data_IF_932402381129
#
_entry.id   IF_932402381129
#
_cell.length_a   1.000
_cell.length_b   1.000
_cell.length_c   1.000
_cell.angle_alpha   90.00
_cell.angle_beta   90.00
_cell.angle_gamma   90.00
#
_symmetry.space_group_name_H-M   'P 1'
#
loop_
_entity.id
_entity.type
_entity.pdbx_description
1 polymer ?
#
# COMPACT_ATOMS: atom_id res chain seq x y z
N UNK A 1 -21.63 21.54 -20.18
CA UNK A 1 -21.32 20.74 -19.67
C UNK A 1 -20.79 19.72 -20.12
N UNK A 2 -19.48 19.45 -20.16
CA UNK A 2 -18.51 18.15 -21.05
C UNK A 2 -18.11 17.16 -19.73
N UNK A 3 -18.72 16.58 -19.73
CA UNK A 3 -18.24 15.19 -18.71
C UNK A 3 -17.03 14.35 -19.35
N UNK A 4 -15.89 15.09 -18.74
CA UNK A 4 -14.77 14.11 -18.89
C UNK A 4 -14.52 12.54 -18.65
N UNK A 5 -15.10 12.13 -19.43
CA UNK A 5 -14.27 10.58 -19.09
C UNK A 5 -12.59 10.27 -19.08
N UNK A 6 -12.14 9.88 -17.91
CA UNK A 6 -10.48 9.82 -17.86
C UNK A 6 -10.88 8.16 -18.29
N UNK A 7 -10.15 7.99 -18.84
CA UNK A 7 -9.94 7.11 -19.76
C UNK A 7 -8.48 5.70 -19.00
N UNK A 8 -8.70 5.04 -18.77
CA UNK A 8 -8.05 4.64 -17.50
C UNK A 8 -6.81 3.72 -18.27
N UNK A 9 -6.60 3.85 -19.22
CA UNK A 9 -5.67 3.09 -19.96
C UNK A 9 -4.30 3.74 -20.41
N UNK A 10 -4.03 4.80 -20.47
CA UNK A 10 -2.52 5.25 -20.44
C UNK A 10 -2.00 5.17 -19.93
N UNK A 11 -0.53 4.27 -20.00
CA UNK A 11 0.60 4.21 -18.84
C UNK A 11 0.96 6.23 -18.24
N UNK A 12 1.31 5.72 -17.22
CA UNK A 12 1.56 7.31 -16.70
C UNK A 12 2.20 8.00 -17.59
N UNK A 13 1.70 9.30 -18.40
CA UNK A 13 2.85 9.87 -19.06
C UNK A 13 4.07 10.44 -18.24
N UNK A 14 5.01 11.06 -18.61
CA UNK A 14 6.05 11.22 -17.80
C UNK A 14 5.82 12.93 -17.85
N UNK A 15 5.07 13.28 -18.08
CA UNK A 15 4.66 14.44 -17.73
C UNK A 15 4.28 15.11 -15.73
N UNK A 16 3.82 13.94 -16.00
CA UNK A 16 3.24 13.65 -14.18
C UNK A 16 4.49 13.89 -13.01
N UNK A 17 5.43 13.63 -13.74
CA UNK A 17 6.39 13.28 -12.92
C UNK A 17 7.17 14.79 -12.52
N UNK A 18 7.20 15.30 -12.72
CA UNK A 18 7.81 16.69 -12.01
C UNK A 18 7.28 17.81 -11.04
N UNK A 19 5.79 17.53 -10.78
CA UNK A 19 5.28 18.45 -9.53
C UNK A 19 5.36 17.72 -8.41
N UNK A 20 6.00 16.28 -8.21
CA UNK A 20 5.78 16.21 -6.48
C UNK A 20 7.89 16.40 -6.19
N UNK A 21 8.23 17.26 -6.58
CA UNK A 21 9.44 17.77 -5.76
C UNK A 21 9.55 19.23 -5.32
N UNK A 22 8.67 18.20 -3.95
CA UNK A 22 8.82 18.56 -2.29
C UNK A 22 10.20 18.67 -2.28
N UNK A 23 10.93 19.59 -2.35
CA UNK A 23 12.55 20.24 -1.69
C UNK A 23 12.79 20.02 -0.41
N UNK A 24 13.28 19.05 0.03
CA UNK A 24 13.37 18.33 1.90
C UNK A 24 15.53 19.04 1.63
N UNK A 25 15.59 20.61 0.74
CA UNK A 25 17.04 21.29 1.63
C UNK A 25 17.00 20.81 2.69
N UNK A 26 17.91 19.83 3.26
CA UNK A 26 18.57 20.97 4.52
C UNK A 26 19.59 21.66 4.74
N UNK A 27 19.28 22.70 4.96
CA UNK A 27 20.63 23.67 5.42
C UNK A 27 20.47 24.59 6.05
N UNK A 28 21.32 24.85 7.72
CA UNK A 28 21.48 25.77 8.31
C UNK A 28 21.74 27.24 8.11
N UNK A 29 21.15 28.01 8.89
CA UNK A 29 21.85 29.46 9.47
C UNK A 29 21.16 30.14 8.96
N UNK A 30 20.85 31.40 9.49
CA UNK A 30 20.75 32.84 9.33
C UNK A 30 19.38 33.50 9.72
N UNK A 31 19.40 34.14 10.65
CA UNK A 31 18.37 34.84 11.50
C UNK A 31 17.55 36.40 10.16
N UNK A 32 16.45 36.30 10.43
CA UNK A 32 16.09 37.95 10.64
C UNK A 32 14.54 38.00 11.31
N UNK A 33 14.09 38.92 12.35
CA UNK A 33 13.07 39.47 12.58
C UNK A 33 12.07 40.03 11.76
N UNK A 34 10.65 39.56 12.34
CA UNK A 34 9.55 40.39 11.68
C UNK A 34 8.20 40.10 12.45
N UNK A 35 8.03 40.49 13.67
CA UNK A 35 6.85 40.84 14.11
C UNK A 35 5.43 39.94 14.40
N UNK A 36 5.37 39.34 15.41
CA UNK A 36 3.72 39.32 16.50
C UNK A 36 2.92 39.46 15.59
N UNK A 37 2.21 37.98 15.93
CA UNK A 37 0.25 38.05 16.64
C UNK A 37 -0.03 37.08 17.33
N UNK A 38 -0.17 37.94 18.92
CA UNK A 38 -0.67 36.61 19.77
C UNK A 38 -1.75 36.39 20.21
N UNK A 39 -2.56 35.34 20.20
CA UNK A 39 -3.23 34.86 21.04
C UNK A 39 -4.84 35.12 21.19
N UNK A 40 -6.07 34.64 21.40
CA UNK A 40 -5.88 33.60 22.74
C UNK A 40 -6.85 32.65 22.91
N UNK A 41 -6.69 32.00 23.71
CA UNK A 41 -7.55 30.92 24.24
C UNK A 41 -8.76 31.16 24.36
N UNK A 42 -9.79 30.12 24.37
CA UNK A 42 -11.13 30.41 24.67
C UNK A 42 -11.09 28.88 25.97
N UNK A 43 -11.84 29.56 27.53
CA UNK A 43 -11.90 28.61 28.29
C UNK A 43 -13.38 27.51 28.63
N UNK A 44 -13.41 26.46 28.85
CA UNK A 44 -14.09 26.05 30.24
C UNK A 44 -15.72 26.17 30.17
N UNK A 45 -16.49 24.66 30.47
CA UNK A 45 -17.60 24.06 31.22
C UNK A 45 -17.36 22.71 31.76
N UNK A 46 -17.00 22.35 32.89
CA UNK A 46 -17.69 22.60 34.10
C UNK A 46 -18.55 21.40 34.14
N UNK A 47 -18.73 20.29 34.49
CA UNK A 47 -19.39 19.39 35.64
C UNK A 47 -20.83 18.54 34.70
N UNK A 48 -20.60 16.98 35.35
CA UNK A 48 -21.35 16.42 36.03
C UNK A 48 -21.43 14.85 36.55
N UNK A 49 -20.89 14.76 37.55
CA UNK A 49 -21.15 13.71 38.73
C UNK A 49 -20.31 12.16 38.21
N UNK A 50 -20.05 11.66 39.09
CA UNK A 50 -19.66 10.45 39.71
C UNK A 50 -21.20 9.35 40.24
N UNK A 51 -20.92 8.48 39.64
CA UNK A 51 -21.99 7.86 40.84
C UNK A 51 -21.15 6.22 40.85
N UNK A 52 -21.18 5.52 42.20
CA UNK A 52 -20.17 4.99 42.38
C UNK A 52 -21.45 3.37 42.30
N UNK A 53 -21.02 2.48 42.51
CA UNK A 53 -21.42 0.95 43.41
C UNK A 53 -22.33 -0.14 42.18
N UNK A 54 -21.28 -1.27 43.12
CA UNK A 54 -21.95 -2.44 42.40
C UNK A 54 -21.35 -3.54 41.62
N UNK A 55 -20.03 -4.43 42.63
CA UNK A 55 -19.92 -5.21 42.29
C UNK A 55 -20.44 -6.75 41.18
N UNK A 56 -20.16 -7.27 40.15
CA UNK A 56 -19.86 -8.15 39.60
C UNK A 56 -18.45 -9.39 39.18
N UNK A 57 -18.21 -10.26 39.64
CA UNK A 57 -16.91 -10.93 39.74
C UNK A 57 -17.05 -11.92 38.77
N UNK A 58 -16.22 -11.86 37.80
CA UNK A 58 -16.02 -13.45 36.71
C UNK A 58 -14.98 -13.23 37.19
N UNK A 59 -14.00 -13.84 37.32
CA UNK A 59 -12.32 -14.75 36.97
C UNK A 59 -12.71 -15.49 35.88
N UNK A 60 -11.77 -15.31 34.97
CA UNK A 60 -11.45 -15.90 33.71
C UNK A 60 -9.77 -15.82 33.67
N UNK A 61 -9.35 -17.47 34.09
CA UNK A 61 -8.26 -18.12 34.05
C UNK A 61 -7.44 -17.67 32.97
N UNK A 62 -6.42 -17.10 33.15
CA UNK A 62 -5.20 -17.50 31.74
C UNK A 62 -4.52 -18.42 31.91
N UNK A 63 -4.98 -19.24 30.70
CA UNK A 63 -4.30 -20.19 30.07
C UNK A 63 -3.08 -19.83 28.74
N UNK A 64 -2.26 -19.35 29.36
CA UNK A 64 -0.77 -19.46 28.16
C UNK A 64 -1.00 -20.61 27.59
N UNK A 65 -1.06 -20.38 26.69
CA UNK A 65 -0.77 -21.90 25.20
C UNK A 65 1.06 -21.17 24.69
N UNK A 66 1.67 -22.47 24.56
CA UNK A 66 2.92 -21.71 23.93
C UNK A 66 3.00 -21.49 22.51
N UNK A 67 4.32 -21.06 22.57
CA UNK A 67 4.20 -20.11 20.85
C UNK A 67 5.01 -21.32 19.75
N UNK A 68 3.98 -21.78 19.41
CA UNK A 68 4.51 -22.97 18.11
C UNK A 68 3.04 -23.83 17.80
N UNK A 69 2.23 -22.91 17.17
CA UNK A 69 1.21 -23.07 16.12
C UNK A 69 0.59 -22.10 15.20
N UNK A 70 1.05 -21.13 14.97
CA UNK A 70 0.04 -19.91 14.07
C UNK A 70 -0.13 -20.42 12.79
N UNK A 71 -1.09 -21.00 13.02
CA UNK A 71 -1.80 -21.94 11.87
C UNK A 71 -2.77 -20.34 11.16
N UNK A 72 -2.07 -19.93 9.66
CA UNK A 72 -2.85 -18.93 8.95
C UNK A 72 -4.05 -19.70 8.33
N UNK A 73 -5.59 -19.31 9.31
CA UNK A 73 -6.53 -19.17 8.56
C UNK A 73 -6.89 -18.95 7.49
N UNK A 74 -6.35 -19.38 5.72
CA UNK A 74 -7.11 -18.65 4.86
C UNK A 74 -9.31 -18.85 5.00
N UNK A 75 -9.44 -17.75 5.54
CA UNK A 75 -10.57 -18.38 5.87
C UNK A 75 -10.87 -17.85 3.96
N UNK A 76 -11.62 -18.97 3.59
CA UNK A 76 -12.22 -18.88 2.22
C UNK A 76 -13.80 -18.11 2.37
N UNK A 77 -14.09 -16.75 2.50
CA UNK A 77 -15.55 -15.99 2.84
C UNK A 77 -16.13 -16.25 1.85
N UNK A 78 -16.96 -17.06 1.81
CA UNK A 78 -18.27 -17.17 0.45
C UNK A 78 -18.73 -15.81 0.93
N UNK A 79 -19.00 -15.29 -0.30
CA UNK A 79 -20.29 -14.28 -0.73
C UNK A 79 -20.61 -13.20 -0.40
N UNK A 80 -19.32 -12.19 -1.08
CA UNK A 80 -19.97 -10.98 -1.21
C UNK A 80 -21.25 -10.28 -1.28
N UNK A 81 -21.28 -9.53 0.59
CA UNK A 81 -22.11 -8.46 -0.11
C UNK A 81 -21.69 -6.88 -0.68
N UNK A 82 -22.88 -6.91 -1.71
CA UNK A 82 -23.04 -6.13 -2.92
C UNK A 82 -22.74 -4.61 -2.78
N UNK A 83 -21.48 -4.16 -2.59
CA UNK A 83 -21.21 -2.85 -3.15
C UNK A 83 -21.42 -2.72 -4.23
N UNK A 84 -22.01 -1.66 -5.15
CA UNK A 84 -22.06 -1.40 -6.58
C UNK A 84 -20.99 -0.94 -7.08
N UNK A 85 -19.47 -1.30 -6.83
CA UNK A 85 -18.40 -1.07 -7.70
C UNK A 85 -17.66 -2.59 -8.05
N UNK A 86 -16.99 -2.85 -8.79
CA UNK A 86 -15.95 -3.58 -9.50
C UNK A 86 -14.84 -4.09 -7.69
N UNK A 87 -14.87 -5.53 -7.54
CA UNK A 87 -13.74 -5.84 -6.76
C UNK A 87 -12.58 -5.29 -6.78
N UNK A 88 -11.28 -5.58 -6.20
CA UNK A 88 -10.42 -5.12 -6.19
C UNK A 88 -9.34 -5.84 -7.23
N UNK A 89 -10.06 -7.40 -7.32
CA UNK A 89 -9.21 -8.43 -7.78
C UNK A 89 -9.68 -8.68 -8.84
N UNK A 90 -11.28 -7.95 -9.37
CA UNK A 90 -11.72 -7.90 -10.55
C UNK A 90 -11.10 -6.67 -11.48
N UNK A 91 -10.75 -5.73 -10.75
CA UNK A 91 -9.72 -4.33 -11.48
C UNK A 91 -8.78 -4.90 -11.75
N UNK A 92 -7.91 -5.78 -10.67
CA UNK A 92 -6.45 -6.34 -11.22
C UNK A 92 -6.37 -6.67 -11.94
N UNK A 93 -7.14 -7.98 -12.62
CA UNK A 93 -7.19 -8.59 -14.01
C UNK A 93 -7.72 -8.03 -15.02
N UNK A 94 -8.16 -6.75 -15.12
CA UNK A 94 -8.33 -5.65 -16.07
C UNK A 94 -7.33 -5.37 -16.67
N UNK A 95 -5.83 -4.88 -15.44
CA UNK A 95 -4.60 -4.28 -16.04
C UNK A 95 -3.83 -5.45 -16.78
N UNK A 96 -4.50 -6.87 -16.94
CA UNK A 96 -3.77 -7.93 -17.31
C UNK A 96 -4.57 -8.09 -18.44
N UNK A 97 -4.31 -9.41 -18.93
CA UNK A 97 -5.15 -10.09 -20.21
C UNK A 97 -4.79 -9.62 -22.05
N UNK A 98 -3.85 -8.29 -21.88
CA UNK A 98 -3.38 -7.61 -22.85
C UNK A 98 -2.21 -7.16 -22.74
N UNK A 99 -1.96 -5.89 -24.18
CA UNK A 99 -0.55 -5.41 -24.41
C UNK A 99 0.92 -6.23 -23.46
N UNK A 100 1.63 -5.14 -22.82
CA UNK A 100 2.48 -6.35 -22.52
C UNK A 100 2.53 -7.17 -21.07
N UNK A 101 1.42 -7.09 -20.74
CA UNK A 101 0.83 -8.26 -19.88
C UNK A 101 -0.72 -9.37 -20.31
N UNK A 102 0.47 -9.75 -21.22
CA UNK A 102 -1.08 -10.75 -22.13
C UNK A 102 -1.55 -11.82 -20.77
N UNK A 103 -0.62 -12.34 -19.67
CA UNK A 103 -0.98 -13.32 -19.03
C UNK A 103 -1.59 -12.41 -17.52
N UNK A 104 -3.13 -13.15 -17.46
CA UNK A 104 -4.00 -12.74 -16.35
C UNK A 104 -3.43 -13.80 -15.10
N UNK A 105 -2.89 -13.31 -14.19
CA UNK A 105 -2.89 -14.16 -12.74
C UNK A 105 -4.13 -14.28 -11.78
N UNK A 106 -3.44 -15.59 -10.94
CA UNK A 106 -5.16 -15.73 -10.27
C UNK A 106 -5.47 -14.98 -8.78
N UNK A 107 -6.15 -14.20 -9.16
CA UNK A 107 -6.32 -13.01 -8.32
C UNK A 107 -7.95 -13.29 -7.20
N UNK A 108 -7.36 -12.79 -5.93
CA UNK A 108 -8.68 -12.98 -4.90
C UNK A 108 -8.64 -11.71 -3.88
N UNK A 109 -9.93 -11.55 -3.86
CA UNK A 109 -9.62 -10.71 -2.72
C UNK A 109 -9.37 -11.09 -1.36
N UNK A 110 -8.70 -10.19 -0.59
CA UNK A 110 -8.19 -10.55 0.71
C UNK A 110 -8.77 -8.86 1.66
N UNK A 111 -9.01 -9.13 3.08
CA UNK A 111 -8.82 -8.31 3.54
C UNK A 111 -7.48 -7.63 3.94
N UNK A 112 -7.01 -6.77 4.11
CA UNK A 112 -5.76 -5.87 4.84
C UNK A 112 -6.45 -5.06 5.88
N UNK A 113 -5.07 -5.42 7.08
CA UNK A 113 -5.46 -4.51 8.45
C UNK A 113 -5.01 -3.57 8.63
N UNK A 114 -5.50 -2.49 9.12
CA UNK A 114 -4.74 -0.84 9.55
C UNK A 114 -3.15 -1.14 9.96
N UNK A 115 -2.69 -0.41 9.60
CA UNK A 115 -1.18 -0.29 10.04
C UNK A 115 -0.03 -1.78 9.38
N UNK A 116 -0.90 -2.55 8.63
CA UNK A 116 0.19 -2.88 7.77
C UNK A 116 0.91 -2.37 7.17
N UNK A 117 1.86 -2.95 6.44
CA UNK A 117 3.30 -2.24 5.63
C UNK A 117 3.49 -3.14 4.28
N UNK A 118 2.87 -2.32 3.39
CA UNK A 118 3.54 -2.76 1.57
C UNK A 118 4.26 -1.54 0.82
N UNK A 119 4.83 -2.91 -0.07
CA UNK A 119 5.83 -2.29 -0.66
C UNK A 119 5.40 -1.66 -2.11
N UNK A 120 5.36 -0.33 -3.07
CA UNK A 120 5.16 0.04 -4.13
C UNK A 120 6.67 0.36 -4.79
N UNK A 121 6.61 0.28 -6.09
CA UNK A 121 7.81 0.72 -7.29
C UNK A 121 7.97 2.33 -6.97
N UNK A 122 9.20 2.77 -6.83
CA UNK A 122 9.48 3.94 -6.73
C UNK A 122 10.60 4.45 -7.82
N UNK A 123 10.46 5.53 -8.73
CA UNK A 123 9.33 6.86 -8.24
C UNK A 123 8.05 6.62 -8.93
N UNK A 124 6.86 7.16 -9.32
CA UNK A 124 5.66 6.64 -9.13
C UNK A 124 4.73 5.71 -8.57
N UNK A 125 4.38 5.80 -7.83
CA UNK A 125 3.19 5.02 -6.89
C UNK A 125 1.92 4.35 -8.32
N UNK A 126 1.74 3.40 -7.97
CA UNK A 126 0.34 2.59 -8.37
C UNK A 126 -0.40 1.85 -7.28
N UNK A 127 -0.83 1.46 -8.22
CA UNK A 127 -2.44 0.89 -7.09
C UNK A 127 -1.59 -0.80 -7.12
N UNK A 128 -0.10 -1.31 -7.61
CA UNK A 128 0.20 -2.45 -7.12
C UNK A 128 1.20 -2.43 -6.15
N UNK A 129 1.32 -3.17 -5.23
CA UNK A 129 2.19 -3.45 -4.17
C UNK A 129 2.59 -4.79 -3.77
N UNK A 130 3.96 -5.02 -3.01
CA UNK A 130 4.46 -6.49 -2.38
C UNK A 130 4.41 -6.34 -0.95
N UNK A 131 4.90 -7.66 -0.34
CA UNK A 131 5.65 -7.20 1.00
C UNK A 131 6.59 -6.89 1.14
N UNK A 132 6.70 -6.88 2.77
CA UNK A 132 7.99 -6.87 3.45
C UNK A 132 9.39 -8.30 3.13
N UNK A 133 8.48 -9.25 3.05
CA UNK A 133 9.20 -10.79 3.11
C UNK A 133 9.51 -10.27 1.87
N UNK A 134 9.10 -10.04 0.62
CA UNK A 134 9.77 -10.47 -0.68
C UNK A 134 10.61 -9.20 -1.08
N UNK A 135 10.32 -8.10 -0.42
CA UNK A 135 11.79 -7.14 -0.10
C UNK A 135 12.94 -7.66 0.30
N UNK A 136 12.65 -7.98 1.71
CA UNK A 136 13.91 -8.75 2.10
C UNK A 136 14.51 -9.87 1.95
N UNK A 137 13.83 -10.77 0.71
CA UNK A 137 14.10 -11.85 0.19
C UNK A 137 14.92 -11.82 -0.84
N UNK A 138 14.79 -10.51 -1.76
CA UNK A 138 15.43 -10.07 -3.36
C UNK A 138 16.69 -9.39 -2.30
N UNK A 139 16.52 -8.91 -1.33
CA UNK A 139 18.14 -8.00 -0.80
C UNK A 139 18.46 -7.04 -1.45
N UNK A 140 17.26 -5.72 -1.90
CA UNK A 140 17.22 -4.27 -2.48
C UNK A 140 17.72 -4.39 -3.71
N UNK A 141 17.84 -6.41 -4.57
CA UNK A 141 17.65 -6.11 -5.89
C UNK A 141 16.92 -5.78 -6.95
N UNK A 142 17.10 -4.96 -7.54
CA UNK A 142 16.37 -4.70 -8.70
C UNK A 142 15.50 -5.86 -9.50
N UNK A 143 16.89 -6.36 -10.26
CA UNK A 143 16.30 -7.22 -11.41
C UNK A 143 15.24 -8.44 -10.48
N UNK A 144 15.73 -8.94 -9.14
CA UNK A 144 15.34 -9.80 -8.33
C UNK A 144 13.79 -9.93 -7.80
N UNK A 145 13.55 -8.36 -7.58
CA UNK A 145 12.44 -7.58 -7.44
C UNK A 145 11.21 -7.95 -8.39
N UNK A 146 11.81 -7.07 -9.84
CA UNK A 146 10.72 -6.82 -10.61
C UNK A 146 11.02 -8.27 -11.78
N UNK A 147 11.70 -9.04 -11.68
CA UNK A 147 11.59 -10.51 -12.47
C UNK A 147 10.70 -11.48 -11.18
N UNK A 148 10.76 -11.15 -10.10
CA UNK A 148 9.91 -12.05 -8.72
C UNK A 148 8.35 -11.49 -9.37
N UNK A 149 8.20 -10.10 -9.63
CA UNK A 149 6.97 -9.56 -9.65
C UNK A 149 6.63 -9.84 -11.08
N UNK A 150 7.26 -10.00 -11.82
CA UNK A 150 6.92 -10.45 -13.34
C UNK A 150 6.87 -8.72 -14.08
N UNK A 151 7.51 -7.96 -13.75
CA UNK A 151 7.16 -6.46 -13.99
C UNK A 151 8.61 -5.76 -14.89
N UNK A 152 7.96 -5.57 -16.63
CA UNK A 152 8.91 -5.27 -17.46
C UNK A 152 10.09 -3.80 -17.08
N UNK A 153 10.58 -3.54 -17.42
CA UNK A 153 11.41 -2.27 -17.05
C UNK A 153 10.55 -1.10 -18.28
N UNK A 154 8.84 -1.81 -19.13
CA UNK A 154 8.57 -0.80 -20.17
C UNK A 154 9.54 -0.12 -21.73
N UNK A 155 9.40 1.01 -21.28
CA UNK A 155 10.56 2.07 -22.55
C UNK A 155 11.48 2.22 -21.86
N UNK A 156 12.03 1.69 -20.80
CA UNK A 156 13.39 2.03 -19.33
C UNK A 156 14.34 1.34 -19.95
N UNK A 157 15.55 1.97 -20.10
CA UNK A 157 16.78 1.08 -20.01
C UNK A 157 17.05 0.19 -19.08
N UNK A 158 16.51 0.47 -17.85
CA UNK A 158 16.89 -0.01 -16.97
C UNK A 158 15.62 -0.05 -15.80
N UNK A 159 15.77 -1.03 -14.38
CA UNK A 159 14.32 -1.19 -13.61
C UNK A 159 14.36 0.19 -12.61
N UNK A 160 13.15 0.78 -12.37
CA UNK A 160 13.05 1.30 -11.41
C UNK A 160 13.96 1.24 -10.44
N UNK A 161 14.43 3.06 -9.77
CA UNK A 161 15.52 3.16 -9.07
C UNK A 161 15.26 2.62 -7.28
N UNK A 162 14.19 2.06 -7.06
CA UNK A 162 13.72 2.27 -5.76
C UNK A 162 11.94 1.75 -5.34
N UNK A 163 12.08 1.20 -4.10
CA UNK A 163 10.67 0.82 -3.48
C UNK A 163 10.61 1.85 -2.29
N UNK A 164 9.32 2.14 -2.11
CA UNK A 164 8.84 2.54 -1.29
C UNK A 164 7.82 2.14 -0.30
N UNK A 165 7.99 2.15 0.64
CA UNK A 165 7.39 1.07 2.23
C UNK A 165 5.93 2.19 2.59
N UNK A 166 4.77 2.00 2.59
CA UNK A 166 3.50 2.86 3.00
C UNK A 166 2.63 1.43 3.70
N UNK A 167 2.06 2.48 4.84
CA UNK A 167 1.28 1.93 5.82
C UNK A 167 -0.22 2.26 5.70
N UNK A 168 -1.09 1.42 6.07
CA UNK A 168 -2.49 1.29 5.58
C UNK A 168 -2.83 2.03 6.88
N UNK A 169 -3.66 3.25 6.50
CA UNK A 169 -4.43 3.75 7.39
C UNK A 169 -5.89 3.59 7.78
N UNK A 170 -6.49 2.35 7.28
CA UNK A 170 -7.73 1.68 7.84
C UNK A 170 -7.57 0.10 6.99
N UNK A 171 -8.50 -0.79 7.46
CA UNK A 171 -8.99 -1.96 7.06
C UNK A 171 -9.50 -1.97 5.04
N UNK A 172 -8.96 -2.68 4.50
CA UNK A 172 -9.08 -2.64 3.12
C UNK A 172 -9.46 -3.90 2.61
N UNK A 173 -10.09 -3.89 1.78
CA UNK A 173 -10.32 -5.06 0.36
C UNK A 173 -9.12 -4.73 -0.49
N UNK A 174 -8.21 -5.70 -0.70
CA UNK A 174 -7.59 -5.53 -1.76
C UNK A 174 -7.37 -6.81 -2.31
N UNK A 175 -6.69 -6.81 -4.21
CA UNK A 175 -6.84 -8.18 -4.72
C UNK A 175 -5.37 -8.57 -4.40
N UNK A 176 -4.84 -9.67 -4.31
CA UNK A 176 -4.18 -10.72 -4.14
C UNK A 176 -3.80 -11.94 -5.41
N UNK A 177 -2.55 -11.87 -5.20
CA UNK A 177 -2.25 -12.95 -6.16
C UNK A 177 -1.07 -13.57 -5.99
N UNK A 178 -0.15 -14.30 -6.79
CA UNK A 178 1.03 -14.54 -7.21
C UNK A 178 1.25 -14.31 -8.59
N UNK A 179 2.36 -13.41 -8.84
CA UNK A 179 3.01 -12.96 -10.28
C UNK A 179 3.20 -14.47 -11.02
N UNK A 180 2.73 -15.24 -11.93
CA UNK A 180 3.18 -16.27 -12.63
C UNK A 180 2.63 -16.20 -14.06
N UNK A 181 1.69 -15.37 -14.37
CA UNK A 181 0.99 -14.96 -15.59
C UNK A 181 2.42 -14.50 -16.74
N UNK A 182 3.22 -13.86 -16.38
CA UNK A 182 4.19 -12.97 -17.23
C UNK A 182 5.53 -13.47 -17.22
N UNK A 183 5.31 -14.68 -17.86
CA UNK A 183 6.90 -15.39 -17.45
C UNK A 183 8.19 -14.98 -18.46
N UNK A 184 8.00 -14.26 -19.59
CA UNK A 184 8.67 -13.45 -20.16
C UNK A 184 9.22 -12.24 -19.62
N UNK A 185 8.99 -11.60 -18.45
CA UNK A 185 9.16 -10.70 -17.29
C UNK A 185 10.46 -11.19 -16.51
N UNK A 186 10.44 -12.65 -16.26
CA UNK A 186 10.70 -13.07 -14.71
C UNK A 186 10.44 -14.65 -14.42
N UNK A 187 11.07 -15.08 -13.46
CA UNK A 187 10.34 -16.42 -13.11
C UNK A 187 9.43 -15.96 -11.72
N UNK A 188 8.87 -15.32 -12.00
CA UNK A 188 7.55 -14.93 -11.08
C UNK A 188 7.54 -15.06 -9.59
N UNK A 189 6.84 -15.79 -8.75
CA UNK A 189 6.55 -16.34 -7.77
C UNK A 189 6.60 -15.19 -6.29
N UNK A 190 6.47 -13.93 -6.46
CA UNK A 190 6.35 -13.10 -5.63
C UNK A 190 4.94 -12.67 -5.16
N UNK A 191 4.36 -12.39 -3.83
CA UNK A 191 2.88 -11.93 -3.51
C UNK A 191 2.92 -10.16 -4.59
N UNK A 192 1.97 -10.10 -4.98
CA UNK A 192 1.25 -8.87 -5.36
C UNK A 192 -0.11 -8.74 -4.60
N UNK A 193 -0.26 -7.26 -4.38
CA UNK A 193 -1.36 -6.67 -4.08
C UNK A 193 -1.75 -5.36 -5.27
N UNK A 194 -2.74 -5.64 -5.11
CA UNK A 194 -4.06 -4.82 -6.25
C UNK A 194 -4.79 -3.73 -5.04
N UNK A 195 -4.11 -2.22 -4.47
CA UNK A 195 -5.39 -1.83 -3.98
C UNK A 195 -5.60 -0.15 -4.77
N UNK A 196 -6.85 -0.79 -4.52
CA UNK A 196 -7.35 0.47 -6.08
C UNK A 196 -7.74 1.89 -5.36
N UNK A 197 -7.98 2.04 -3.73
CA UNK A 197 -7.48 3.38 -3.54
C UNK A 197 -6.36 3.55 -2.77
N UNK A 198 -5.41 3.67 -3.04
CA UNK A 198 -4.01 4.02 -2.39
C UNK A 198 -3.84 5.08 -1.97
N UNK A 199 -4.37 6.39 -2.84
CA UNK A 199 -3.98 7.26 -2.73
C UNK A 199 -4.44 8.45 -1.21
N UNK A 200 -5.98 7.65 -0.94
CA UNK A 200 -6.20 7.88 0.32
C UNK A 200 -6.36 6.85 1.63
N UNK A 201 -5.41 5.43 1.32
CA UNK A 201 -5.69 4.35 2.50
C UNK A 201 -4.09 4.24 2.71
N UNK A 202 -3.30 4.84 2.36
CA UNK A 202 -1.31 4.36 2.64
C UNK A 202 -0.87 5.55 2.45
N UNK A 203 0.05 5.62 3.89
CA UNK A 203 0.68 6.62 3.92
C UNK A 203 2.74 6.15 3.72
N UNK A 204 3.02 7.10 2.87
CA UNK A 204 4.37 6.80 2.77
C UNK A 204 5.19 7.03 4.20
N UNK A 205 5.77 5.93 3.94
CA UNK A 205 6.95 5.46 5.68
C UNK A 205 8.12 5.68 5.22
N UNK A 206 8.85 4.95 4.38
CA UNK A 206 10.35 5.25 4.04
C UNK A 206 10.47 4.83 2.09
N UNK A 207 11.63 5.06 2.07
CA UNK A 207 11.87 4.94 0.51
C UNK A 207 13.51 4.08 0.72
N UNK A 208 13.54 3.33 -0.32
CA UNK A 208 14.98 2.30 -0.48
C UNK A 208 15.13 2.21 -2.21
N UNK A 209 16.71 2.94 -1.91
CA UNK A 209 17.44 2.99 -3.69
C UNK A 209 17.53 1.17 -3.91
N UNK A 210 17.70 0.43 -4.81
CA UNK A 210 17.60 -0.54 -5.05
C UNK A 210 19.03 -0.89 -5.74
N UNK A 211 19.54 -1.67 -5.97
CA UNK A 211 21.05 -1.92 -6.76
C UNK A 211 20.90 -3.24 -8.34
N UNK A 212 21.44 -3.22 -8.67
CA UNK A 212 21.36 -4.30 -10.11
C UNK A 212 20.26 -3.46 -11.07
N UNK A 213 20.48 -2.51 -11.21
CA UNK A 213 19.31 -2.16 -12.40
C UNK A 213 19.56 -2.41 -14.01
#
# INVERSE_FOLDING_TARGET
>A
MVVGTVNPKEPYSAEHLLDSFGVFTFLAGGALAGTAARMPMGQVKKGLKVDSGGQGSVERNVSVKPVSEQKFDVVEGNKSTKGTGESAADLARTWQGSGAYPGIDDWTNVTIKKGTKVWGGAPGQSSFYTTEKMIKSAGNDATKIFEGLQVGKGNFSQFRPGMTQYELTQDITAGYSKALANPQYGKGGFDQYFIKDFESSLNPVKSVVLKNR
#
